data_IF_249651141746
#
_entry.id   IF_249651141746
#
_cell.length_a   1.000
_cell.length_b   1.000
_cell.length_c   1.000
_cell.angle_alpha   90.00
_cell.angle_beta   90.00
_cell.angle_gamma   90.00
#
_symmetry.space_group_name_H-M   'P 1'
#
loop_
_entity.id
_entity.type
_entity.pdbx_description
1 polymer ?
#
# COMPACT_ATOMS: atom_id res chain seq x y z
N UNK A 1 -24.20 11.58 -15.82
CA UNK A 1 -23.96 10.27 -14.36
C UNK A 1 -22.76 9.67 -15.74
N UNK A 2 -22.37 9.56 -17.02
CA UNK A 2 -21.17 9.35 -17.60
C UNK A 2 -20.32 9.76 -16.62
N UNK A 3 -20.10 11.10 -17.06
CA UNK A 3 -18.80 11.32 -15.96
C UNK A 3 -18.50 11.57 -14.64
N UNK A 4 -19.50 11.57 -13.85
CA UNK A 4 -19.75 10.83 -12.57
C UNK A 4 -19.00 9.81 -12.13
N UNK A 5 -19.50 9.00 -13.18
CA UNK A 5 -19.25 7.37 -13.35
C UNK A 5 -17.45 6.88 -13.68
N UNK A 6 -17.04 8.14 -14.30
CA UNK A 6 -15.61 8.21 -14.90
C UNK A 6 -14.73 8.78 -13.86
N UNK A 7 -14.65 9.81 -13.17
CA UNK A 7 -14.41 11.00 -12.03
C UNK A 7 -14.16 9.48 -11.30
N UNK A 8 -15.49 8.92 -10.43
CA UNK A 8 -15.33 7.95 -9.45
C UNK A 8 -14.60 6.38 -9.86
N UNK A 9 -14.69 6.14 -10.74
CA UNK A 9 -13.56 4.74 -11.47
C UNK A 9 -12.18 5.36 -11.36
N UNK A 10 -11.60 6.70 -12.06
CA UNK A 10 -10.60 7.16 -11.69
C UNK A 10 -9.96 7.24 -10.83
N UNK A 11 -10.64 8.02 -9.32
CA UNK A 11 -10.38 7.92 -7.98
C UNK A 11 -10.30 6.90 -7.76
N UNK A 12 -11.12 5.47 -7.90
CA UNK A 12 -10.66 4.35 -6.77
C UNK A 12 -9.74 3.82 -7.69
N UNK A 13 -9.39 3.80 -8.66
CA UNK A 13 -8.28 3.28 -9.66
C UNK A 13 -7.19 3.90 -9.44
N UNK A 14 -7.14 5.45 -8.91
CA UNK A 14 -5.72 6.01 -8.41
C UNK A 14 -5.56 5.52 -6.80
N UNK A 15 -6.58 5.33 -6.00
CA UNK A 15 -6.57 4.81 -4.74
C UNK A 15 -5.96 3.50 -4.74
N UNK A 16 -6.74 2.77 -5.51
CA UNK A 16 -6.46 1.15 -5.32
C UNK A 16 -4.80 0.85 -5.74
N UNK A 17 -4.78 1.51 -6.90
CA UNK A 17 -3.04 1.54 -7.55
C UNK A 17 -2.14 1.85 -6.58
N UNK A 18 -1.96 3.16 -5.63
CA UNK A 18 -1.73 3.34 -4.67
C UNK A 18 -1.54 2.59 -3.23
N UNK A 19 -2.51 2.53 -3.48
CA UNK A 19 -2.67 0.98 -2.13
C UNK A 19 -1.69 -0.11 -2.53
N UNK A 20 -1.72 -0.67 -3.55
CA UNK A 20 -1.12 -2.01 -3.79
C UNK A 20 0.63 -1.80 -4.06
N UNK A 21 0.75 -0.38 -4.10
CA UNK A 21 2.34 -0.11 -4.63
C UNK A 21 2.72 -0.16 -3.28
N UNK A 22 2.53 0.68 -2.30
CA UNK A 22 2.67 0.10 -1.07
C UNK A 22 2.85 -0.89 -0.53
N UNK A 23 1.60 -2.05 -0.63
CA UNK A 23 1.51 -3.21 -0.40
C UNK A 23 2.70 -4.12 -0.62
N UNK A 24 3.49 -4.01 -2.21
CA UNK A 24 4.47 -4.73 -3.16
C UNK A 24 5.59 -4.36 -1.97
N UNK A 25 5.59 -3.26 -1.89
CA UNK A 25 6.83 -2.58 -1.30
C UNK A 25 7.52 -3.17 -0.08
N UNK A 26 5.94 -2.96 0.45
CA UNK A 26 5.85 -3.20 2.35
C UNK A 26 6.20 -5.15 2.51
N UNK A 27 5.49 -5.53 1.38
CA UNK A 27 6.05 -6.94 1.38
C UNK A 27 7.41 -7.50 0.98
N UNK A 28 8.21 -6.87 -0.02
CA UNK A 28 9.69 -6.79 -0.38
C UNK A 28 10.31 -6.53 0.79
N UNK A 29 10.37 -5.40 1.13
CA UNK A 29 10.59 -4.80 2.48
C UNK A 29 10.77 -6.59 3.55
N UNK A 30 9.60 -6.51 4.01
CA UNK A 30 9.37 -8.01 5.10
C UNK A 30 10.05 -9.05 4.81
N UNK A 31 10.25 -9.41 3.45
CA UNK A 31 11.08 -10.85 2.75
C UNK A 31 12.66 -10.37 3.01
N UNK A 32 13.15 -9.39 2.23
CA UNK A 32 14.68 -8.93 2.80
C UNK A 32 14.90 -8.85 4.07
N UNK A 33 14.15 -8.52 5.28
CA UNK A 33 14.30 -8.41 6.38
C UNK A 33 14.40 -9.77 7.09
N UNK A 34 13.50 -10.63 6.77
CA UNK A 34 13.52 -12.11 7.11
C UNK A 34 14.11 -13.18 6.94
N UNK A 35 15.15 -12.93 5.57
CA UNK A 35 15.98 -13.64 5.04
C UNK A 35 17.64 -13.14 5.36
N UNK A 36 17.45 -11.77 6.40
CA UNK A 36 18.54 -11.61 7.19
C UNK A 36 18.93 -12.21 8.48
N UNK A 37 17.27 -12.61 9.04
CA UNK A 37 16.92 -13.04 10.42
C UNK A 37 16.67 -14.19 10.29
N UNK A 38 17.39 -14.95 10.33
CA UNK A 38 16.92 -16.59 10.32
C UNK A 38 16.02 -17.11 11.80
N UNK A 39 15.73 -16.25 12.70
CA UNK A 39 14.92 -16.31 13.48
C UNK A 39 13.84 -15.91 13.52
N UNK A 40 13.11 -14.80 12.87
CA UNK A 40 11.73 -14.51 12.95
C UNK A 40 11.26 -14.73 11.97
N UNK A 41 9.80 -14.84 12.28
CA UNK A 41 8.65 -15.40 11.66
C UNK A 41 8.16 -14.29 10.64
N UNK A 42 8.61 -14.59 9.13
CA UNK A 42 8.04 -13.78 8.03
C UNK A 42 6.99 -12.63 8.07
N UNK A 43 5.69 -13.28 9.00
CA UNK A 43 4.76 -12.28 8.60
C UNK A 43 4.41 -11.30 9.70
N UNK A 44 5.34 -11.70 10.88
CA UNK A 44 5.11 -10.23 12.00
C UNK A 44 6.20 -9.33 11.94
N UNK A 45 7.10 -9.34 10.88
CA UNK A 45 7.63 -8.38 10.34
C UNK A 45 7.54 -7.29 9.04
N UNK A 46 6.38 -8.33 7.82
CA UNK A 46 5.74 -7.39 7.13
C UNK A 46 4.69 -6.32 8.27
N UNK A 47 3.74 -6.77 9.23
CA UNK A 47 2.52 -6.34 9.98
C UNK A 47 3.23 -5.07 10.61
N UNK A 48 5.09 -5.38 10.73
CA UNK A 48 5.17 -3.92 11.73
C UNK A 48 5.79 -2.81 11.09
N UNK A 49 5.63 -3.39 9.09
CA UNK A 49 6.28 -2.60 8.80
C UNK A 49 4.81 -1.58 7.72
N UNK A 50 3.67 -2.28 7.65
CA UNK A 50 2.72 -1.69 7.13
C UNK A 50 1.97 -0.71 7.79
N UNK A 51 1.80 0.60 6.67
CA UNK A 51 1.16 1.69 7.53
C UNK A 51 0.33 1.50 7.94
N UNK A 52 -0.68 1.93 9.60
CA UNK A 52 -1.49 1.56 9.84
C UNK A 52 -2.77 1.82 9.07
N UNK A 53 -2.94 3.39 8.23
CA UNK A 53 -3.56 3.80 7.26
C UNK A 53 -3.89 2.79 6.04
N UNK A 54 -3.30 2.15 5.72
CA UNK A 54 -3.05 1.29 4.89
C UNK A 54 -4.55 0.30 4.96
N UNK A 55 -4.97 -0.05 5.80
CA UNK A 55 -6.43 -1.03 6.42
C UNK A 55 -7.26 -0.17 6.28
N UNK A 56 -7.18 1.14 6.49
CA UNK A 56 -8.52 2.11 6.31
C UNK A 56 -8.54 2.40 4.80
N UNK A 57 -7.45 2.58 3.97
CA UNK A 57 -7.72 2.94 2.39
C UNK A 57 -8.20 1.30 1.99
N UNK A 58 -7.87 0.62 2.20
CA UNK A 58 -8.27 -0.55 1.69
C UNK A 58 -9.83 -1.05 2.44
N UNK A 59 -10.35 -0.80 3.29
CA UNK A 59 -11.85 -1.02 3.52
C UNK A 59 -12.50 0.41 3.01
N UNK A 60 -12.12 1.65 3.02
CA UNK A 60 -12.78 2.86 2.00
C UNK A 60 -12.83 2.54 0.87
N UNK A 61 -11.59 2.12 -0.11
CA UNK A 61 -11.95 1.69 -1.27
C UNK A 61 -12.82 0.40 -1.45
N UNK A 62 -13.07 -1.01 -0.28
CA UNK A 62 -14.19 -1.56 -1.01
C UNK A 62 -15.64 -0.79 -0.47
N UNK A 63 -15.81 -0.15 0.20
CA UNK A 63 -17.00 0.58 0.10
C UNK A 63 -17.33 1.58 -0.77
N UNK A 64 -16.14 2.40 -1.38
CA UNK A 64 -16.49 2.91 -2.58
C UNK A 64 -16.72 2.10 -3.66
N UNK A 65 -16.54 1.09 -3.73
CA UNK A 65 -16.81 0.11 -5.01
C UNK A 65 -18.61 0.03 -4.98
N UNK A 66 -18.90 -0.13 -3.75
CA UNK A 66 -20.60 -0.28 -3.70
C UNK A 66 -20.77 0.70 -4.30
N UNK A 67 -20.93 1.78 -4.11
CA UNK A 67 -21.89 3.15 -4.94
C UNK A 67 -21.19 3.43 -6.15
N UNK A 68 -20.51 2.52 -6.46
CA UNK A 68 -19.68 2.75 -7.77
C UNK A 68 -20.37 1.77 -8.75
N UNK A 69 -20.60 0.42 -8.26
CA UNK A 69 -21.78 -0.64 -8.68
C UNK A 69 -23.04 -0.03 -8.74
N UNK A 70 -23.53 0.40 -8.18
CA UNK A 70 -25.09 0.87 -7.53
C UNK A 70 -25.44 2.19 -8.84
N UNK A 71 -24.41 2.83 -8.62
CA UNK A 71 -24.26 4.18 -10.00
C UNK A 71 -24.42 3.75 -11.12
N UNK A 72 -23.25 3.04 -11.78
CA UNK A 72 -23.31 1.91 -13.20
C UNK A 72 -24.54 1.26 -13.10
N UNK A 73 -25.15 0.35 -12.62
CA UNK A 73 -26.25 -0.17 -12.73
C UNK A 73 -27.56 0.17 -12.84
N UNK A 74 -27.50 1.34 -11.48
CA UNK A 74 -28.76 2.23 -12.09
C UNK A 74 -28.55 3.28 -13.42
N UNK A 75 -27.48 3.85 -14.21
CA UNK A 75 -27.69 4.59 -14.95
C UNK A 75 -27.65 3.55 -16.12
N UNK A 76 -27.04 2.20 -16.57
CA UNK A 76 -26.86 1.60 -17.32
C UNK A 76 -27.41 0.09 -16.88
N UNK A 77 -26.82 -1.35 -17.08
CA UNK A 77 -27.59 -2.41 -16.35
C UNK A 77 -26.35 -3.17 -15.65
N UNK A 78 -26.41 -3.99 -14.75
CA UNK A 78 -25.49 -4.49 -14.17
C UNK A 78 -24.54 -5.17 -14.67
N UNK A 79 -24.78 -5.80 -15.88
CA UNK A 79 -23.08 -6.12 -16.51
C UNK A 79 -22.47 -4.60 -16.80
N UNK A 80 -22.53 -4.20 -17.26
CA UNK A 80 -21.56 -2.83 -17.24
C UNK A 80 -21.10 -2.15 -16.22
N UNK A 81 -21.45 -2.29 -15.22
CA UNK A 81 -21.01 -2.16 -13.36
C UNK A 81 -20.13 -3.13 -13.05
N UNK A 82 -19.89 -4.63 -13.30
CA UNK A 82 -18.79 -5.32 -13.75
C UNK A 82 -17.95 -5.12 -14.83
N UNK A 83 -18.12 -4.88 -15.46
CA UNK A 83 -17.27 -4.35 -16.94
C UNK A 83 -16.95 -2.82 -16.14
N UNK A 84 -17.35 -1.84 -15.32
CA UNK A 84 -16.41 -0.68 -14.97
C UNK A 84 -15.23 -1.64 -13.61
N UNK A 85 -16.03 -2.10 -12.98
CA UNK A 85 -14.91 -2.52 -11.94
C UNK A 85 -13.62 -3.18 -12.32
N UNK A 86 -13.83 -3.81 -13.40
CA UNK A 86 -12.98 -5.25 -14.07
C UNK A 86 -12.22 -4.04 -14.44
N UNK A 87 -12.19 -2.89 -16.02
CA UNK A 87 -11.84 -1.66 -16.08
C UNK A 87 -11.09 -0.88 -15.12
N UNK A 88 -11.30 -0.47 -14.08
CA UNK A 88 -10.77 0.22 -12.86
C UNK A 88 -9.91 -0.22 -12.79
N UNK A 89 -10.14 -1.86 -12.11
CA UNK A 89 -8.68 -2.92 -11.34
C UNK A 89 -7.75 -2.74 -12.61
N UNK A 90 -7.81 -2.85 -13.51
CA UNK A 90 -6.73 -2.93 -14.65
C UNK A 90 -5.98 -1.68 -15.19
N UNK A 91 -7.09 -0.39 -15.07
CA UNK A 91 -6.48 0.59 -14.61
C UNK A 91 -5.77 1.59 -13.41
N UNK A 92 -5.93 0.36 -12.60
CA UNK A 92 -5.16 1.01 -11.05
C UNK A 92 -3.71 0.91 -11.41
N UNK A 93 -3.80 -0.66 -11.95
CA UNK A 93 -2.01 -1.13 -12.66
C UNK A 93 -1.10 0.44 -13.17
N UNK A 94 -1.79 0.86 -13.90
CA UNK A 94 -1.54 1.84 -14.78
C UNK A 94 -1.12 2.83 -13.81
N UNK A 95 -2.38 3.41 -13.46
CA UNK A 95 -1.97 4.93 -12.94
C UNK A 95 0.10 4.79 -11.98
N UNK A 96 -0.07 4.01 -10.77
CA UNK A 96 1.56 4.03 -10.56
C UNK A 96 2.56 4.38 -11.35
N UNK A 97 2.66 3.94 -12.65
CA UNK A 97 3.52 3.87 -13.68
C UNK A 97 3.24 5.07 -14.29
N UNK A 98 1.92 5.79 -14.30
CA UNK A 98 1.86 7.10 -14.81
C UNK A 98 2.25 8.22 -13.74
N UNK A 99 1.96 8.23 -12.62
CA UNK A 99 2.37 9.26 -11.88
C UNK A 99 4.16 9.06 -10.71
N UNK A 100 4.74 7.59 -11.39
CA UNK A 100 6.28 7.42 -11.34
C UNK A 100 6.17 7.04 -9.76
N UNK A 101 5.07 6.40 -9.41
CA UNK A 101 4.90 6.02 -7.99
C UNK A 101 5.50 4.22 -8.55
N UNK A 102 6.41 3.86 -8.53
CA UNK A 102 7.24 2.66 -8.32
C UNK A 102 7.08 1.46 -6.88
N UNK A 103 6.38 0.41 -7.12
CA UNK A 103 7.00 0.14 -6.32
C UNK A 103 8.39 0.00 -5.77
N UNK A 104 8.39 -0.58 -4.50
CA UNK A 104 10.26 -0.11 -4.11
C UNK A 104 10.76 0.73 -4.40
N UNK A 105 10.36 2.21 -5.06
CA UNK A 105 11.10 3.64 -4.83
C UNK A 105 11.43 4.15 -3.75
N UNK A 106 12.41 5.11 -4.24
CA UNK A 106 12.96 5.76 -2.95
C UNK A 106 11.59 6.22 -2.20
N UNK A 107 10.80 7.16 -3.30
CA UNK A 107 9.73 8.07 -2.62
C UNK A 107 8.83 6.98 -1.98
N UNK A 108 8.19 5.65 -2.06
CA UNK A 108 7.60 4.84 -1.01
C UNK A 108 8.21 4.42 -0.13
N UNK A 109 9.32 3.97 -0.44
CA UNK A 109 10.27 3.72 0.96
C UNK A 109 10.42 4.61 1.89
N UNK A 110 10.69 5.72 1.47
CA UNK A 110 10.36 7.09 2.59
C UNK A 110 9.62 7.35 3.06
N UNK A 111 7.87 6.84 2.50
CA UNK A 111 6.64 7.32 3.11
C UNK A 111 6.30 6.07 4.06
N UNK A 112 7.09 5.26 3.88
CA UNK A 112 6.87 4.07 4.71
C UNK A 112 7.64 3.97 5.90
N UNK A 113 8.96 4.59 5.71
CA UNK A 113 9.90 4.99 7.08
C UNK A 113 9.60 6.51 7.67
N UNK A 114 9.04 7.32 7.35
CA UNK A 114 8.43 8.38 7.49
C UNK A 114 6.95 7.79 8.09
N UNK A 115 6.17 7.36 8.31
CA UNK A 115 5.07 6.76 9.06
C UNK A 115 5.40 5.61 9.90
N UNK A 116 6.78 4.89 10.04
CA UNK A 116 7.57 4.32 10.90
C UNK A 116 7.62 4.85 12.14
N UNK A 117 8.70 6.27 11.65
CA UNK A 117 9.04 7.41 12.73
C UNK A 117 7.70 7.79 13.26
N UNK A 118 6.84 8.56 12.89
CA UNK A 118 5.48 9.01 13.57
C UNK A 118 5.22 7.92 14.85
N UNK A 119 5.67 6.82 14.06
CA UNK A 119 4.68 5.24 15.20
C UNK A 119 5.55 5.64 16.69
N UNK A 120 7.04 5.41 15.92
CA UNK A 120 8.15 5.11 16.78
C UNK A 120 8.18 6.24 18.43
N UNK A 121 7.70 7.54 17.78
CA UNK A 121 7.31 8.88 18.19
C UNK A 121 6.46 8.77 19.03
N UNK A 122 5.02 8.01 18.65
CA UNK A 122 3.60 8.19 19.47
C UNK A 122 4.39 6.93 20.93
N UNK A 123 4.77 5.79 20.52
CA UNK A 123 5.57 4.58 20.85
C UNK A 123 6.08 5.37 22.37
N UNK A 124 7.22 6.30 22.15
CA UNK A 124 7.69 7.02 23.17
C UNK A 124 6.95 7.67 23.84
N UNK A 125 6.35 8.54 23.25
CA UNK A 125 5.14 9.18 24.02
C UNK A 125 4.29 8.35 25.25
N UNK A 126 4.05 7.32 24.94
CA UNK A 126 3.35 6.25 25.59
C UNK A 126 4.35 5.55 26.62
N UNK A 127 5.34 5.92 26.54
CA UNK A 127 6.32 4.93 27.34
C UNK A 127 6.47 3.65 26.79
N UNK A 128 6.10 3.23 26.03
CA UNK A 128 6.78 1.72 25.14
C UNK A 128 7.83 2.16 24.70
N UNK A 129 8.95 1.47 25.21
CA UNK A 129 10.48 1.82 25.06
C UNK A 129 10.75 0.80 24.30
N UNK A 130 10.35 -0.76 24.76
CA UNK A 130 11.08 -2.11 23.92
C UNK A 130 10.00 -1.58 22.40
N UNK A 131 8.97 -1.50 22.37
CA UNK A 131 8.21 -1.11 20.55
C UNK A 131 8.51 -0.19 20.03
N UNK A 132 9.15 1.10 20.62
CA UNK A 132 10.04 2.09 19.76
C UNK A 132 11.32 1.79 19.78
N UNK A 133 12.27 0.69 20.21
CA UNK A 133 13.55 0.40 20.34
C UNK A 133 13.24 -0.69 18.87
N UNK A 134 12.17 -1.74 18.86
CA UNK A 134 12.01 -2.72 17.95
C UNK A 134 11.96 -1.92 16.53
N UNK A 135 11.36 -0.74 16.45
CA UNK A 135 10.78 -0.27 15.04
C UNK A 135 11.96 0.77 14.71
N UNK A 136 12.83 1.26 15.78
CA UNK A 136 14.47 1.46 15.02
C UNK A 136 14.91 0.80 14.91
N UNK A 137 15.42 -0.10 14.88
CA UNK A 137 15.99 -1.37 14.51
C UNK A 137 15.12 -1.90 13.28
N UNK A 138 14.25 -1.94 13.09
CA UNK A 138 13.44 -2.56 11.85
C UNK A 138 13.64 -0.81 10.73
N UNK A 139 13.90 0.39 11.37
CA UNK A 139 14.11 1.45 10.58
C UNK A 139 15.50 1.51 10.23
N UNK A 140 16.39 0.94 10.91
CA UNK A 140 18.27 1.01 10.36
C UNK A 140 18.50 -0.10 9.36
N UNK A 141 17.88 -0.70 9.79
CA UNK A 141 17.77 -2.20 8.68
C UNK A 141 17.22 -1.68 7.43
N UNK A 142 16.20 -1.67 7.10
CA UNK A 142 15.72 -0.85 5.88
C UNK A 142 16.48 0.01 5.12
N UNK A 143 17.61 0.93 6.21
CA UNK A 143 17.89 2.05 5.64
C UNK A 143 19.57 1.62 5.18
N UNK A 144 19.84 0.64 5.66
CA UNK A 144 20.99 -0.36 4.81
C UNK A 144 20.62 -1.09 3.55
N UNK A 145 19.28 -1.58 3.51
CA UNK A 145 18.67 -2.36 2.40
C UNK A 145 19.29 -1.85 1.07
N UNK A 146 19.87 -1.89 -0.18
CA UNK A 146 20.14 -1.41 -1.34
C UNK A 146 18.97 -1.33 -1.77
N UNK A 147 18.49 -0.09 -3.00
CA UNK A 147 17.41 0.42 -3.50
C UNK A 147 17.22 -0.46 -4.58
N UNK A 148 17.84 -1.09 -5.02
CA UNK A 148 18.23 -2.06 -6.32
C UNK A 148 17.48 -3.30 -6.08
N UNK A 149 17.90 -3.94 -4.43
CA UNK A 149 17.31 -4.94 -4.21
C UNK A 149 16.06 -5.28 -3.66
N UNK A 150 15.21 -4.00 -3.43
CA UNK A 150 13.96 -3.58 -2.86
C UNK A 150 13.33 -3.87 -4.52
N UNK A 151 13.38 -3.19 -5.30
CA UNK A 151 13.48 -2.84 -6.83
C UNK A 151 13.51 -4.69 -7.29
N UNK A 152 14.26 -5.37 -6.97
CA UNK A 152 14.58 -6.63 -7.61
C UNK A 152 12.95 -7.49 -6.92
N UNK A 153 13.27 -7.58 -5.51
CA UNK A 153 12.30 -8.29 -4.89
C UNK A 153 11.09 -8.03 -5.01
N UNK A 154 10.29 -6.30 -5.04
CA UNK A 154 9.50 -6.23 -5.77
C UNK A 154 8.81 -6.98 -6.86
N UNK A 155 9.30 -7.32 -8.18
CA UNK A 155 9.15 -8.16 -9.28
C UNK A 155 9.17 -9.49 -9.40
N UNK A 156 9.71 -9.99 -8.09
CA UNK A 156 9.69 -11.68 -7.96
C UNK A 156 8.05 -11.63 -7.28
#
# INVERSE_FOLDING_TARGET
>A
MFWIIVVFAVLLSALTGYTMVIQGTTLALGRLLVSESAFIRGTGVQDAIIPKMQSIRNIAAMILFVPLFILTTYAYAWYHALWVIIATFFASTAFPIILGMRAGSVRIVSIILSDMEKRRKAYLEFGDELRSNAISDLMNRIKEIPQEDIMKEVKR
#
